data_IF_357579954105
#
_entry.id   IF_357579954105
#
_cell.length_a   1.000
_cell.length_b   1.000
_cell.length_c   1.000
_cell.angle_alpha   90.00
_cell.angle_beta   90.00
_cell.angle_gamma   90.00
#
_symmetry.space_group_name_H-M   'P 1'
#
loop_
_entity.id
_entity.type
_entity.pdbx_description
1 polymer ?
#
# COMPACT_ATOMS: atom_id res chain seq x y z
N UNK A 1 33.20 -45.47 29.88
CA UNK A 1 33.71 -43.92 30.05
C UNK A 1 33.39 -43.85 28.09
N UNK A 2 32.51 -42.86 28.54
CA UNK A 2 32.01 -41.72 27.08
C UNK A 2 31.58 -42.36 25.96
N UNK A 3 30.31 -42.16 25.41
CA UNK A 3 29.84 -41.12 24.10
C UNK A 3 28.53 -40.85 23.83
N UNK A 4 27.80 -40.33 24.18
CA UNK A 4 27.10 -39.04 23.29
C UNK A 4 25.93 -39.79 22.73
N UNK A 5 24.64 -39.51 22.91
CA UNK A 5 23.37 -38.40 22.56
C UNK A 5 24.11 -38.09 21.22
N UNK A 6 23.44 -38.91 20.05
CA UNK A 6 23.18 -38.34 18.81
C UNK A 6 21.80 -38.20 18.86
N UNK A 7 20.96 -37.27 19.06
CA UNK A 7 20.85 -35.96 18.44
C UNK A 7 19.71 -36.20 17.77
N UNK A 8 18.15 -36.37 17.85
CA UNK A 8 17.09 -36.28 17.63
C UNK A 8 17.06 -34.98 16.36
N UNK A 9 17.72 -35.13 15.23
CA UNK A 9 17.14 -34.25 14.13
C UNK A 9 16.43 -34.68 12.56
N UNK A 10 16.23 -36.01 12.31
CA UNK A 10 15.22 -36.22 11.35
C UNK A 10 13.60 -36.54 11.21
N UNK A 11 13.23 -35.50 12.08
CA UNK A 11 11.72 -35.73 12.12
C UNK A 11 11.15 -33.98 12.63
N UNK A 12 10.06 -33.78 11.28
CA UNK A 12 9.46 -32.12 11.07
C UNK A 12 10.95 -31.44 10.52
N UNK A 13 11.17 -31.16 9.63
CA UNK A 13 10.56 -29.80 8.82
C UNK A 13 10.59 -30.38 7.63
N UNK A 14 9.06 -30.76 6.66
CA UNK A 14 8.96 -30.06 5.63
C UNK A 14 7.60 -29.16 5.78
N UNK A 15 8.62 -27.77 6.28
CA UNK A 15 7.64 -26.87 5.98
C UNK A 15 7.00 -26.46 5.05
N UNK A 16 5.59 -26.44 5.07
CA UNK A 16 4.86 -26.00 4.25
C UNK A 16 5.31 -24.80 3.27
N UNK A 17 6.15 -25.37 1.90
CA UNK A 17 6.49 -24.03 1.33
C UNK A 17 5.82 -22.63 1.18
N UNK A 18 6.45 -21.82 1.93
CA UNK A 18 4.83 -20.63 2.52
C UNK A 18 4.92 -20.19 1.12
N UNK A 19 3.97 -19.96 0.99
CA UNK A 19 3.15 -19.42 -0.47
C UNK A 19 3.78 -17.65 -0.68
N UNK A 20 4.83 -17.52 -1.68
CA UNK A 20 5.42 -16.50 -1.82
C UNK A 20 4.37 -15.69 -2.31
N UNK A 21 3.60 -14.85 -1.43
CA UNK A 21 2.88 -13.98 -2.23
C UNK A 21 4.39 -12.65 -3.04
N UNK A 22 4.72 -13.65 -4.21
CA UNK A 22 5.42 -12.74 -5.06
C UNK A 22 4.77 -11.58 -5.36
N UNK A 23 4.71 -10.30 -4.43
CA UNK A 23 4.82 -9.50 -4.74
C UNK A 23 5.09 -8.90 -6.43
N UNK A 24 3.92 -9.15 -7.44
CA UNK A 24 4.15 -9.37 -8.60
C UNK A 24 5.27 -8.01 -9.23
N UNK A 25 6.36 -8.71 -9.75
CA UNK A 25 7.42 -7.75 -10.42
C UNK A 25 6.61 -6.26 -11.21
N UNK A 26 7.36 -5.13 -11.19
CA UNK A 26 6.65 -4.38 -11.18
C UNK A 26 6.49 -4.24 -13.48
N UNK A 27 7.41 -5.04 -13.98
CA UNK A 27 7.44 -5.40 -14.97
C UNK A 27 6.59 -6.30 -15.46
N UNK A 28 5.75 -7.53 -14.58
CA UNK A 28 4.54 -8.60 -14.61
C UNK A 28 3.69 -7.75 -14.91
N UNK A 29 3.38 -6.63 -13.39
CA UNK A 29 2.32 -5.67 -13.63
C UNK A 29 2.10 -4.54 -14.74
N UNK A 30 3.22 -4.36 -15.01
CA UNK A 30 3.15 -3.76 -16.54
C UNK A 30 2.55 -4.27 -17.43
N UNK A 31 3.06 -5.61 -17.63
CA UNK A 31 2.70 -6.86 -18.93
C UNK A 31 0.73 -6.97 -18.90
N UNK A 32 0.60 -7.27 -17.38
CA UNK A 32 -0.77 -7.09 -16.94
C UNK A 32 -1.47 -6.05 -17.25
N UNK A 33 -0.84 -5.28 -17.14
CA UNK A 33 -1.76 -3.27 -17.38
C UNK A 33 -1.92 -3.33 -19.08
N UNK A 34 -1.35 -4.13 -19.64
CA UNK A 34 -1.04 -4.07 -21.44
C UNK A 34 -2.08 -4.98 -21.73
N UNK A 35 -3.19 -5.80 -21.29
CA UNK A 35 -3.53 -6.94 -21.67
C UNK A 35 -5.21 -5.87 -21.30
N UNK A 36 -6.13 -6.70 -22.32
CA UNK A 36 -7.89 -6.29 -21.85
C UNK A 36 -7.99 -7.36 -20.92
N UNK A 37 -8.06 -6.35 -19.61
CA UNK A 37 -8.52 -7.14 -18.43
C UNK A 37 -10.18 -6.50 -17.70
N UNK A 38 -10.72 -6.98 -16.89
CA UNK A 38 -12.04 -6.37 -16.71
C UNK A 38 -11.06 -4.73 -15.72
N UNK A 39 -11.88 -3.68 -15.61
CA UNK A 39 -11.58 -2.70 -14.56
C UNK A 39 -11.35 -2.84 -12.90
N UNK A 40 -12.14 -3.61 -12.67
CA UNK A 40 -11.01 -4.06 -11.27
C UNK A 40 -10.18 -4.88 -11.35
N UNK A 41 -9.34 -5.39 -12.20
CA UNK A 41 -8.33 -6.12 -11.98
C UNK A 41 -7.31 -5.17 -12.62
N UNK A 42 -7.41 -4.31 -13.46
CA UNK A 42 -6.77 -2.95 -14.48
C UNK A 42 -6.58 -1.86 -12.74
N UNK A 43 -7.83 -1.81 -11.99
CA UNK A 43 -7.61 -0.88 -10.81
C UNK A 43 -6.50 -1.71 -9.79
N UNK A 44 -6.61 -2.78 -9.43
CA UNK A 44 -5.78 -3.58 -8.92
C UNK A 44 -4.41 -3.27 -9.19
N UNK A 45 -3.75 -3.96 -10.77
CA UNK A 45 -2.64 -3.61 -11.13
C UNK A 45 -2.13 -2.17 -10.92
N UNK A 46 -3.45 -1.12 -11.59
CA UNK A 46 -2.57 0.30 -11.38
C UNK A 46 -2.12 0.88 -9.52
N UNK A 47 -2.76 0.19 -8.60
CA UNK A 47 -2.73 0.13 -7.26
C UNK A 47 -1.47 -0.43 -7.07
N UNK A 48 -1.40 -1.61 -7.19
CA UNK A 48 -0.28 -1.95 -6.97
C UNK A 48 1.40 -1.20 -7.37
N UNK A 49 1.29 -0.97 -8.95
CA UNK A 49 2.69 -0.01 -9.38
C UNK A 49 2.49 1.02 -8.90
N UNK A 50 1.61 2.09 -8.25
CA UNK A 50 1.57 3.34 -7.26
C UNK A 50 2.07 2.85 -6.38
N UNK A 51 1.70 2.10 -5.65
CA UNK A 51 2.85 1.69 -4.18
C UNK A 51 3.75 1.20 -4.58
N UNK A 52 4.15 0.87 -5.42
CA UNK A 52 5.99 -0.25 -5.64
C UNK A 52 6.61 1.29 -5.89
N UNK A 53 6.26 2.09 -7.01
CA UNK A 53 7.00 3.34 -7.03
C UNK A 53 6.76 4.41 -5.36
N UNK A 54 6.24 4.74 -4.99
CA UNK A 54 5.63 5.12 -3.77
C UNK A 54 6.63 4.78 -3.08
N UNK A 55 6.90 3.38 -2.18
CA UNK A 55 7.35 2.93 -1.21
C UNK A 55 8.57 2.51 -1.95
N UNK A 56 9.38 2.95 -2.97
CA UNK A 56 11.12 2.59 -3.24
C UNK A 56 11.66 3.37 -2.89
N UNK A 57 13.00 2.75 -2.25
CA UNK A 57 13.77 3.66 -1.65
C UNK A 57 14.79 5.05 -1.96
N UNK A 58 15.05 6.06 -1.20
CA UNK A 58 15.58 7.06 -1.16
C UNK A 58 14.66 8.09 -1.84
N UNK A 59 13.20 8.00 -1.49
CA UNK A 59 12.31 8.77 -2.03
C UNK A 59 12.50 9.99 -3.26
N UNK A 60 12.96 9.46 -4.09
CA UNK A 60 13.02 9.86 -5.75
C UNK A 60 12.18 10.67 -5.90
N UNK A 61 11.76 12.04 -6.03
CA UNK A 61 11.29 13.11 -6.59
C UNK A 61 10.39 12.52 -7.89
N UNK A 62 11.16 11.80 -8.81
CA UNK A 62 10.48 10.89 -9.77
C UNK A 62 9.84 9.94 -9.93
N UNK A 63 10.27 9.10 -8.82
CA UNK A 63 9.44 7.78 -8.52
C UNK A 63 7.92 8.32 -7.48
N UNK A 64 7.97 9.41 -7.25
CA UNK A 64 6.90 9.77 -6.63
C UNK A 64 5.80 10.47 -7.55
N UNK A 65 6.35 11.12 -8.70
CA UNK A 65 5.92 12.00 -9.98
C UNK A 65 4.67 10.45 -10.56
N UNK A 66 5.77 8.88 -10.65
CA UNK A 66 4.94 7.96 -11.42
C UNK A 66 3.94 7.36 -10.50
N UNK A 67 4.16 7.40 -9.10
CA UNK A 67 3.51 7.05 -8.29
C UNK A 67 1.96 7.54 -8.57
N UNK A 68 2.15 8.80 -7.90
CA UNK A 68 0.60 9.73 -8.13
C UNK A 68 -0.38 9.27 -9.34
N UNK A 69 0.91 9.33 -11.06
CA UNK A 69 0.06 8.89 -11.87
C UNK A 69 -0.55 7.62 -11.80
N UNK A 70 -0.20 6.79 -11.43
CA UNK A 70 -0.82 5.39 -11.13
C UNK A 70 -2.33 5.74 -10.48
N UNK A 71 -2.10 6.39 -9.35
CA UNK A 71 -3.32 6.65 -8.22
C UNK A 71 -4.46 7.47 -9.32
N UNK A 72 -3.81 8.54 -9.91
CA UNK A 72 -4.64 9.13 -11.01
C UNK A 72 -5.71 8.14 -11.65
N UNK A 73 -4.88 7.32 -12.13
CA UNK A 73 -5.41 6.41 -13.11
C UNK A 73 -5.99 5.27 -12.47
N UNK A 74 -5.93 5.08 -11.32
CA UNK A 74 -7.23 3.96 -10.52
C UNK A 74 -8.05 5.40 -10.09
N UNK A 75 -7.98 6.37 -9.76
CA UNK A 75 -8.99 7.07 -9.56
C UNK A 75 -9.99 6.97 -10.50
N UNK A 76 -9.59 7.04 -12.03
CA UNK A 76 -10.84 7.53 -13.11
C UNK A 76 -11.50 5.92 -13.08
N UNK A 77 -11.35 5.14 -12.44
CA UNK A 77 -11.58 3.91 -13.08
C UNK A 77 -12.70 3.15 -11.59
N UNK A 78 -12.25 3.78 -10.72
CA UNK A 78 -12.83 3.64 -9.24
C UNK A 78 -14.43 4.41 -9.70
N UNK A 79 -14.04 5.79 -10.19
CA UNK A 79 -15.17 6.61 -10.44
C UNK A 79 -16.42 6.34 -11.55
N UNK A 80 -16.29 5.09 -12.01
CA UNK A 80 -17.01 4.41 -12.58
C UNK A 80 -17.16 2.86 -12.10
N UNK A 81 -16.87 2.48 -11.15
CA UNK A 81 -17.27 1.49 -10.70
C UNK A 81 -18.23 1.74 -9.51
N UNK A 82 -18.45 2.75 -8.61
CA UNK A 82 -19.03 3.67 -8.05
C UNK A 82 -18.44 2.44 -6.45
N UNK A 83 -17.04 2.07 -6.17
CA UNK A 83 -17.03 1.21 -5.07
C UNK A 83 -16.28 1.91 -4.23
N UNK A 84 -16.87 2.49 -3.13
CA UNK A 84 -16.17 2.52 -1.71
C UNK A 84 -15.15 2.10 -1.15
N UNK A 85 -15.28 0.98 -1.40
CA UNK A 85 -14.03 0.26 -1.15
C UNK A 85 -13.22 0.35 -1.39
N UNK A 86 -12.92 0.43 -3.05
CA UNK A 86 -11.85 1.12 -4.15
C UNK A 86 -11.50 2.41 -3.72
N UNK A 87 -12.39 3.64 -3.74
CA UNK A 87 -12.35 4.66 -3.13
C UNK A 87 -11.17 4.66 -2.13
N UNK A 88 -11.49 4.49 -1.04
CA UNK A 88 -10.78 4.51 0.06
C UNK A 88 -9.64 4.16 0.13
N UNK A 89 -9.67 3.24 -0.65
CA UNK A 89 -8.01 2.30 -1.04
C UNK A 89 -7.31 3.18 -1.31
N UNK A 90 -8.18 3.55 -2.60
CA UNK A 90 -7.00 4.81 -3.43
C UNK A 90 -6.56 6.07 -2.46
N UNK A 91 -7.80 6.78 -1.64
CA UNK A 91 -6.97 7.54 -0.97
C UNK A 91 -6.39 7.57 0.02
N UNK A 92 -6.49 6.35 0.86
CA UNK A 92 -5.40 6.22 1.49
C UNK A 92 -4.04 5.86 1.20
N UNK A 93 -3.76 5.22 -0.33
CA UNK A 93 -2.46 5.35 -0.76
C UNK A 93 -2.06 6.99 -1.32
N UNK A 94 -3.17 7.93 -1.73
CA UNK A 94 -2.83 9.38 -1.99
C UNK A 94 -2.72 9.91 -0.70
N UNK A 95 -3.00 9.90 0.48
CA UNK A 95 -2.38 10.19 1.74
C UNK A 95 -1.19 10.16 2.14
N UNK A 96 -0.70 8.58 1.97
CA UNK A 96 0.56 8.33 2.02
C UNK A 96 1.37 8.94 1.06
N UNK A 97 1.56 8.96 -0.04
CA UNK A 97 1.82 9.75 -0.92
C UNK A 97 2.37 11.42 -0.36
N UNK A 98 1.18 12.21 -0.07
CA UNK A 98 1.56 13.44 0.65
C UNK A 98 2.67 13.61 1.52
N UNK A 99 2.10 12.25 2.45
CA UNK A 99 3.77 12.16 3.48
C UNK A 99 5.03 11.77 3.01
N UNK A 100 5.37 11.24 1.66
CA UNK A 100 6.43 10.77 0.86
C UNK A 100 6.80 12.29 0.61
N UNK A 101 5.71 12.75 -0.01
CA UNK A 101 6.13 14.39 -0.41
C UNK A 101 6.05 15.33 -0.07
N UNK A 102 6.32 15.08 1.88
CA UNK A 102 6.28 16.18 2.70
C UNK A 102 5.59 16.96 2.90
N UNK A 103 3.85 16.82 2.11
CA UNK A 103 3.10 17.75 2.36
C UNK A 103 2.09 17.52 2.81
N UNK A 104 2.26 17.52 4.35
CA UNK A 104 1.27 17.17 5.60
C UNK A 104 0.03 17.79 5.37
N UNK A 105 -0.19 19.46 4.61
CA UNK A 105 -1.52 20.05 4.38
C UNK A 105 -1.95 19.32 3.54
N UNK A 106 -1.94 18.94 2.50
CA UNK A 106 -2.19 17.25 1.55
C UNK A 106 -2.63 16.34 2.64
N UNK A 107 -1.81 15.66 2.93
CA UNK A 107 -1.99 14.75 3.74
C UNK A 107 -3.20 15.10 4.72
N UNK A 108 -3.12 15.61 5.22
CA UNK A 108 -4.27 16.39 6.63
C UNK A 108 -5.32 16.39 5.76
N UNK A 109 -5.49 17.02 4.62
CA UNK A 109 -6.61 17.04 4.07
C UNK A 109 -7.65 15.70 3.31
N UNK A 110 -6.54 15.03 3.20
CA UNK A 110 -6.75 13.56 2.25
C UNK A 110 -7.29 12.52 3.97
N UNK A 111 -7.00 12.75 4.72
CA UNK A 111 -7.03 11.92 6.17
C UNK A 111 -8.20 12.58 6.52
N UNK A 112 -8.74 13.86 6.78
CA UNK A 112 -10.06 14.16 7.31
C UNK A 112 -11.36 13.76 6.08
N UNK A 113 -10.87 13.84 4.85
CA UNK A 113 -11.99 13.50 3.95
C UNK A 113 -12.19 12.05 4.42
N UNK A 114 -10.48 11.21 4.24
CA UNK A 114 -11.47 9.42 4.70
C UNK A 114 -12.54 9.13 5.58
N UNK A 115 -12.00 9.98 7.05
CA UNK A 115 -12.57 10.12 8.37
C UNK A 115 -14.18 10.34 7.93
N UNK A 116 -14.35 11.40 7.22
CA UNK A 116 -15.64 12.19 7.74
C UNK A 116 -16.28 10.96 6.66
N UNK A 117 -15.70 10.47 5.43
CA UNK A 117 -16.79 9.36 4.89
C UNK A 117 -16.92 7.73 6.03
N UNK A 118 -15.92 7.57 6.34
CA UNK A 118 -15.87 6.22 7.15
C UNK A 118 -17.32 6.50 8.77
N UNK A 119 -17.09 7.86 9.21
CA UNK A 119 -18.17 8.06 10.11
C UNK A 119 -19.29 8.45 9.54
N UNK A 120 -19.72 9.00 8.16
CA UNK A 120 -20.84 8.97 7.37
C UNK A 120 -21.45 7.65 7.39
N UNK A 121 -20.73 6.43 7.13
CA UNK A 121 -21.15 5.43 6.46
C UNK A 121 -20.90 4.03 7.32
N UNK A 122 -20.54 4.63 8.99
CA UNK A 122 -20.68 3.77 10.09
C UNK A 122 -19.37 2.77 10.00
N UNK A 123 -18.58 3.26 8.97
CA UNK A 123 -17.32 2.26 9.18
C UNK A 123 -15.91 2.42 10.09
N UNK A 124 -16.15 1.66 11.36
CA UNK A 124 -15.76 2.10 12.19
C UNK A 124 -14.36 1.63 12.34
N UNK A 125 -13.92 0.41 11.66
CA UNK A 125 -12.61 -0.45 12.21
C UNK A 125 -11.89 0.06 10.66
N UNK A 126 -12.12 0.79 9.60
CA UNK A 126 -11.58 1.49 8.88
C UNK A 126 -11.06 3.10 9.40
N UNK A 127 -11.98 3.50 10.24
CA UNK A 127 -11.61 4.68 10.68
C UNK A 127 -10.52 4.63 11.36
N UNK A 128 -10.80 3.92 12.67
CA UNK A 128 -9.64 3.51 13.22
C UNK A 128 -8.16 3.12 12.79
N UNK A 129 -8.15 2.23 11.86
CA UNK A 129 -6.82 2.02 10.74
C UNK A 129 -6.54 3.29 10.36
N UNK A 130 -7.27 4.04 9.84
CA UNK A 130 -6.66 5.38 9.18
C UNK A 130 -6.06 6.26 10.40
N UNK A 131 -6.76 6.10 11.46
CA UNK A 131 -6.03 6.76 12.46
C UNK A 131 -5.25 6.19 13.40
N UNK A 132 -4.60 5.62 13.02
CA UNK A 132 -3.47 4.51 13.66
C UNK A 132 -2.39 4.75 12.04
N UNK A 133 -3.09 4.73 10.69
CA UNK A 133 -1.59 5.04 9.90
C UNK A 133 -1.32 6.60 9.63
N UNK A 134 -2.27 7.02 9.75
CA UNK A 134 -1.83 8.69 10.09
C UNK A 134 -1.10 9.28 10.92
N UNK A 135 -1.17 8.76 12.33
CA UNK A 135 -0.27 8.73 13.18
C UNK A 135 0.75 8.24 13.49
N UNK A 136 1.20 7.26 12.91
CA UNK A 136 2.58 6.05 12.72
C UNK A 136 3.37 7.40 11.65
N UNK A 137 2.69 7.72 10.62
CA UNK A 137 3.15 8.38 9.51
C UNK A 137 3.97 10.00 10.19
N UNK A 138 2.88 10.30 10.71
CA UNK A 138 3.52 11.81 11.88
C UNK A 138 4.21 11.60 12.43
N UNK A 139 3.95 10.58 13.22
CA UNK A 139 5.56 10.23 13.82
C UNK A 139 6.82 9.98 13.37
N UNK A 140 7.08 9.28 12.36
CA UNK A 140 7.93 9.32 11.78
C UNK A 140 8.62 10.10 11.04
N UNK A 141 7.84 11.13 10.69
CA UNK A 141 7.88 12.67 9.74
C UNK A 141 8.81 13.45 11.42
N UNK A 142 8.36 13.45 12.26
CA UNK A 142 8.87 13.93 13.65
C UNK A 142 10.57 13.31 13.78
N UNK A 143 10.65 11.73 13.65
CA UNK A 143 11.93 11.83 13.80
C UNK A 143 13.28 11.74 12.50
N UNK A 144 12.59 11.99 11.76
CA UNK A 144 13.39 12.04 9.76
C UNK A 144 14.80 13.27 10.49
N UNK A 145 15.57 12.59 10.76
CA UNK A 145 16.77 13.94 10.59
C UNK A 145 16.92 14.90 9.11
N UNK A 146 16.45 14.26 7.95
CA UNK A 146 16.39 15.86 6.93
C UNK A 146 15.48 16.77 7.14
N UNK A 147 14.54 17.19 8.94
CA UNK A 147 14.19 18.47 9.60
C UNK A 147 14.94 18.91 10.20
#
# INVERSE_FOLDING_TARGET
MGKFLVICFFTSVAYIAIAQDHLSSPDSLLEKLNKNQPDSDKLNVLLKLGDFYLFKPNEFKEDLDVAITYFNQAKIIVDKLQSNKWQNRIWISMMNYYFEKHDYQNAKYTFDSLIRNFQKTGNKIQEAETYETYTEKLNYSKTDPAF
#
